data_IF_139383473969
#
_entry.id   IF_139383473969
#
_cell.length_a   1.000
_cell.length_b   1.000
_cell.length_c   1.000
_cell.angle_alpha   90.00
_cell.angle_beta   90.00
_cell.angle_gamma   90.00
#
_symmetry.space_group_name_H-M   'P 1'
#
loop_
_entity.id
_entity.type
_entity.pdbx_description
1 polymer ?
#
# COMPACT_ATOMS: atom_id res chain seq x y z
N UNK A 1 3.06 -74.95 -34.31
CA UNK A 1 4.12 -74.70 -35.29
C UNK A 1 4.62 -73.53 -35.24
N UNK A 2 5.52 -72.33 -34.13
CA UNK A 2 6.12 -71.18 -34.38
C UNK A 2 5.47 -69.90 -35.61
N UNK A 3 5.12 -68.49 -34.70
CA UNK A 3 6.15 -67.50 -35.16
C UNK A 3 5.76 -66.96 -36.17
N UNK A 4 5.47 -65.30 -36.21
CA UNK A 4 6.47 -63.95 -36.83
C UNK A 4 5.14 -63.28 -37.46
N UNK A 5 4.58 -62.56 -36.72
CA UNK A 5 4.93 -60.90 -36.44
C UNK A 5 4.80 -60.02 -37.52
N UNK A 6 3.72 -59.45 -37.49
CA UNK A 6 3.01 -58.01 -37.23
C UNK A 6 4.04 -56.91 -38.07
N UNK A 7 3.69 -56.50 -39.62
CA UNK A 7 3.78 -55.32 -40.76
C UNK A 7 2.54 -54.28 -40.31
N UNK A 8 3.25 -53.44 -39.65
CA UNK A 8 2.81 -51.58 -39.59
C UNK A 8 1.94 -50.98 -40.56
N UNK A 9 1.30 -50.07 -40.05
CA UNK A 9 0.55 -49.32 -40.64
C UNK A 9 0.22 -47.86 -39.83
N UNK A 10 0.92 -46.83 -39.86
CA UNK A 10 0.86 -46.01 -40.04
C UNK A 10 0.78 -44.43 -38.51
N UNK A 11 1.48 -44.70 -37.45
CA UNK A 11 1.98 -43.66 -36.54
C UNK A 11 2.60 -42.81 -36.92
N UNK A 12 2.31 -41.06 -36.69
CA UNK A 12 3.31 -40.46 -36.43
C UNK A 12 4.33 -40.80 -36.06
N UNK A 13 5.55 -40.64 -35.95
CA UNK A 13 7.02 -40.11 -35.33
C UNK A 13 6.37 -38.41 -35.11
N UNK A 14 6.57 -38.39 -33.32
CA UNK A 14 6.96 -37.10 -32.78
C UNK A 14 8.32 -37.18 -32.84
N UNK A 15 9.40 -36.56 -33.41
CA UNK A 15 10.71 -36.93 -32.44
C UNK A 15 10.69 -36.08 -31.23
N UNK A 16 11.28 -36.95 -29.98
CA UNK A 16 11.20 -36.67 -28.47
C UNK A 16 13.04 -36.68 -28.91
N UNK A 17 13.02 -35.24 -28.99
CA UNK A 17 14.74 -34.91 -28.98
C UNK A 17 15.07 -34.04 -28.01
N UNK A 18 14.77 -33.94 -26.86
CA UNK A 18 16.39 -32.78 -26.23
C UNK A 18 15.79 -31.91 -25.28
N UNK A 19 16.34 -32.05 -23.83
CA UNK A 19 16.28 -31.51 -22.92
C UNK A 19 16.52 -30.23 -23.57
N UNK A 20 15.77 -28.78 -23.73
CA UNK A 20 16.44 -27.54 -23.96
C UNK A 20 16.15 -27.02 -22.19
N UNK A 21 17.23 -27.25 -21.08
CA UNK A 21 17.57 -26.15 -20.10
C UNK A 21 17.27 -24.73 -20.53
N UNK A 22 15.67 -24.72 -20.51
CA UNK A 22 15.24 -23.20 -20.58
C UNK A 22 16.13 -22.30 -19.50
N UNK A 23 16.96 -21.74 -19.52
CA UNK A 23 17.57 -20.81 -18.34
C UNK A 23 16.41 -19.65 -18.07
N UNK A 24 15.97 -20.10 -16.54
CA UNK A 24 14.77 -20.10 -15.56
C UNK A 24 15.98 -18.30 -15.43
N UNK A 25 15.73 -17.53 -16.28
CA UNK A 25 16.05 -16.04 -15.99
C UNK A 25 15.33 -16.01 -14.80
N UNK A 26 15.59 -16.24 -13.37
CA UNK A 26 15.29 -15.54 -12.10
C UNK A 26 15.38 -14.20 -12.48
N UNK A 27 15.62 -13.12 -13.61
CA UNK A 27 15.45 -12.14 -13.58
C UNK A 27 15.07 -11.33 -12.34
N UNK A 28 16.17 -10.97 -11.16
CA UNK A 28 15.87 -10.40 -10.12
C UNK A 28 14.81 -8.90 -10.72
N UNK A 29 13.96 -8.80 -9.66
CA UNK A 29 13.25 -7.23 -9.29
C UNK A 29 13.39 -6.35 -10.70
N UNK A 30 12.82 -6.69 -11.41
CA UNK A 30 11.86 -5.94 -12.18
C UNK A 30 10.90 -4.98 -10.66
N UNK A 31 11.36 -3.74 -10.20
CA UNK A 31 10.24 -3.28 -9.67
C UNK A 31 8.89 -3.09 -10.31
N UNK A 32 8.30 -3.81 -10.16
CA UNK A 32 6.45 -4.12 -10.81
C UNK A 32 6.14 -2.48 -10.81
N UNK A 33 6.21 -2.39 -12.30
CA UNK A 33 6.06 -0.72 -12.24
C UNK A 33 5.63 0.43 -11.64
N UNK A 34 6.26 0.60 -10.81
CA UNK A 34 5.75 1.80 -9.82
C UNK A 34 4.65 2.63 -10.26
N UNK A 35 4.78 3.25 -11.20
CA UNK A 35 3.86 4.11 -11.98
C UNK A 35 2.47 3.35 -11.65
N UNK A 36 2.29 2.51 -11.84
CA UNK A 36 0.66 2.05 -11.86
C UNK A 36 0.35 1.71 -10.26
N UNK A 37 1.01 1.95 -9.11
CA UNK A 37 0.64 1.37 -8.14
C UNK A 37 0.14 2.96 -7.12
N UNK A 38 -1.15 2.74 -6.74
CA UNK A 38 -2.06 3.38 -5.68
C UNK A 38 -1.18 3.85 -4.59
N UNK A 39 -0.72 4.87 -4.16
CA UNK A 39 0.21 5.75 -3.16
C UNK A 39 -0.40 6.19 -2.38
N UNK A 40 -0.62 6.47 -0.49
CA UNK A 40 -0.89 7.58 -0.15
C UNK A 40 0.32 8.34 0.37
N UNK A 41 -0.01 9.72 -0.03
CA UNK A 41 1.01 10.83 0.82
C UNK A 41 0.11 11.89 1.52
N UNK A 42 1.81 12.30 2.41
CA UNK A 42 1.84 13.51 3.36
C UNK A 42 3.18 13.63 3.70
N UNK A 43 2.88 15.27 3.92
CA UNK A 43 4.01 16.05 4.53
C UNK A 43 4.63 15.77 5.83
N UNK A 44 4.92 15.56 6.61
CA UNK A 44 5.26 14.74 7.92
C UNK A 44 7.00 15.59 8.05
N UNK A 45 7.17 15.32 9.68
CA UNK A 45 8.19 15.83 10.33
C UNK A 45 9.10 14.54 10.05
N UNK A 46 10.52 14.62 9.77
CA UNK A 46 11.02 13.43 9.55
C UNK A 46 12.34 13.60 10.74
N UNK A 47 12.39 12.09 11.41
CA UNK A 47 13.56 11.81 11.85
C UNK A 47 13.92 10.49 11.77
N UNK A 48 15.14 10.44 11.07
CA UNK A 48 16.15 9.96 10.40
C UNK A 48 15.52 8.61 9.45
N UNK A 49 15.04 9.05 8.26
CA UNK A 49 14.41 8.63 7.25
C UNK A 49 12.90 8.23 7.64
N UNK A 50 12.46 8.28 9.24
CA UNK A 50 11.12 7.42 9.26
C UNK A 50 10.28 8.92 9.37
N UNK A 51 9.24 9.01 9.74
CA UNK A 51 7.97 9.89 9.88
C UNK A 51 8.20 10.11 11.46
N UNK A 52 8.07 11.01 11.72
CA UNK A 52 7.73 11.56 13.47
C UNK A 52 6.40 11.00 13.88
N UNK A 53 6.40 10.13 14.72
CA UNK A 53 5.29 9.41 15.44
C UNK A 53 4.32 10.34 16.23
N UNK A 54 3.33 10.90 16.24
CA UNK A 54 2.54 11.48 17.36
C UNK A 54 1.23 12.27 16.93
N UNK A 55 0.87 12.78 17.68
CA UNK A 55 -0.54 13.74 17.43
C UNK A 55 -0.55 15.36 16.73
N UNK A 56 -0.69 15.45 15.48
CA UNK A 56 -0.41 16.50 14.64
C UNK A 56 -0.42 16.55 13.52
N UNK A 57 -0.73 17.51 13.07
CA UNK A 57 -1.23 17.78 11.48
C UNK A 57 0.46 17.32 10.56
N UNK A 58 1.81 17.97 11.13
CA UNK A 58 2.93 17.14 10.40
C UNK A 58 3.55 15.99 11.11
N UNK A 59 2.38 14.99 11.99
CA UNK A 59 3.29 13.88 12.24
C UNK A 59 2.26 12.82 11.94
N UNK A 60 2.80 11.57 11.96
CA UNK A 60 1.89 10.60 11.99
C UNK A 60 1.11 9.76 12.89
N UNK A 61 -0.10 10.00 12.82
CA UNK A 61 -0.96 9.98 14.11
C UNK A 61 -1.93 10.81 13.94
N UNK A 62 -3.30 9.99 14.53
CA UNK A 62 -4.55 10.55 14.39
C UNK A 62 -4.56 12.10 15.66
N UNK A 63 -5.26 12.87 15.30
CA UNK A 63 -5.89 13.99 16.66
C UNK A 63 -7.12 13.27 16.99
N UNK A 64 -7.55 13.94 18.23
CA UNK A 64 -8.68 13.85 18.57
C UNK A 64 -9.91 14.11 18.11
N UNK A 65 -9.89 15.52 16.72
CA UNK A 65 -10.79 15.65 15.89
C UNK A 65 -10.80 14.85 14.43
N UNK A 66 -9.97 14.01 14.46
CA UNK A 66 -9.38 13.08 13.55
C UNK A 66 -10.22 11.73 13.62
N UNK A 67 -10.69 11.73 14.65
CA UNK A 67 -11.61 10.44 15.39
C UNK A 67 -12.69 11.10 16.10
N UNK A 68 -13.64 12.05 15.39
CA UNK A 68 -14.38 12.83 16.25
C UNK A 68 -14.98 12.79 17.58
N UNK A 69 -13.65 13.11 18.51
CA UNK A 69 -13.71 13.18 19.98
C UNK A 69 -14.03 11.98 20.82
N UNK A 70 -14.28 11.57 19.94
CA UNK A 70 -14.20 9.61 20.54
C UNK A 70 -13.08 9.19 21.53
N UNK A 71 -13.64 8.76 22.76
CA UNK A 71 -12.99 8.03 23.80
C UNK A 71 -11.79 7.07 22.96
N UNK A 72 -11.18 6.50 23.58
CA UNK A 72 -10.19 5.18 23.27
C UNK A 72 -10.64 4.22 23.13
N UNK A 73 -11.51 3.65 24.22
CA UNK A 73 -12.84 2.72 24.38
C UNK A 73 -13.22 2.83 23.38
N UNK A 74 -14.25 3.60 22.81
CA UNK A 74 -15.41 3.82 21.95
C UNK A 74 -14.85 2.52 20.52
N UNK A 75 -16.01 1.95 20.45
CA UNK A 75 -16.43 0.95 19.21
C UNK A 75 -16.35 1.81 17.67
N UNK A 76 -15.61 1.35 16.70
CA UNK A 76 -15.72 2.03 15.74
C UNK A 76 -15.56 0.70 14.53
N UNK A 77 -16.60 0.94 13.33
CA UNK A 77 -16.82 0.46 12.48
C UNK A 77 -15.95 0.40 10.94
N UNK A 78 -15.50 0.10 9.92
CA UNK A 78 -15.15 0.39 8.71
C UNK A 78 -16.11 1.61 8.26
N UNK A 79 -17.26 1.62 8.41
CA UNK A 79 -17.92 2.75 8.39
C UNK A 79 -17.80 4.06 9.18
N UNK A 80 -17.03 4.33 9.77
CA UNK A 80 -16.24 5.31 10.51
C UNK A 80 -15.76 6.09 9.31
N UNK A 81 -16.62 7.19 9.51
CA UNK A 81 -16.30 8.50 8.36
C UNK A 81 -14.46 9.38 8.52
N UNK A 82 -14.02 9.24 9.17
CA UNK A 82 -13.16 9.95 9.94
C UNK A 82 -12.03 9.29 10.16
N UNK A 83 -10.80 9.92 9.61
CA UNK A 83 -9.49 9.07 10.05
C UNK A 83 -8.13 10.00 9.64
N UNK A 84 -6.53 9.43 9.05
CA UNK A 84 -5.83 10.34 8.99
C UNK A 84 -6.03 10.59 7.57
N UNK A 85 -6.14 11.72 7.67
CA UNK A 85 -5.80 12.96 6.21
C UNK A 85 -4.96 12.59 5.45
N UNK A 86 -4.88 12.12 4.15
CA UNK A 86 -4.15 11.70 3.18
C UNK A 86 -4.07 12.56 2.06
N UNK A 87 -3.34 12.72 0.63
CA UNK A 87 -3.51 12.84 -0.53
C UNK A 87 -2.99 11.70 -1.36
N UNK A 88 -4.06 10.78 -2.39
CA UNK A 88 -3.40 9.99 -2.95
C UNK A 88 -3.05 10.86 -4.51
N UNK A 89 -1.95 9.33 -4.94
CA UNK A 89 -1.62 9.80 -6.27
C UNK A 89 -0.88 8.30 -6.73
N UNK A 90 0.00 8.49 -8.11
CA UNK A 90 0.54 7.10 -7.96
C UNK A 90 1.70 7.07 -8.30
N UNK A 91 2.60 5.93 -7.73
CA UNK A 91 4.02 5.84 -8.04
C UNK A 91 5.23 6.63 -7.76
N UNK A 92 6.03 7.58 -7.87
CA UNK A 92 7.06 8.60 -7.35
C UNK A 92 6.44 10.12 -8.00
N UNK A 93 5.53 10.17 -8.39
CA UNK A 93 4.58 11.42 -8.94
C UNK A 93 4.07 12.00 -7.90
N UNK A 94 4.75 12.97 -6.91
CA UNK A 94 4.04 13.91 -6.15
C UNK A 94 2.58 14.55 -6.56
N UNK A 95 1.59 14.20 -5.80
CA UNK A 95 0.97 15.18 -6.08
C UNK A 95 0.68 16.61 -5.58
N UNK A 96 0.56 17.58 -6.54
CA UNK A 96 0.65 19.25 -6.47
C UNK A 96 0.02 19.51 -5.11
N UNK A 97 -0.77 19.43 -4.32
CA UNK A 97 -1.74 19.58 -3.34
C UNK A 97 -1.80 18.92 -2.07
N UNK A 98 0.01 18.26 -1.98
CA UNK A 98 -0.05 17.98 -0.76
C UNK A 98 -0.02 18.56 0.33
N UNK A 99 -0.68 18.28 1.60
CA UNK A 99 -1.20 19.68 2.49
C UNK A 99 0.40 20.09 3.17
N UNK A 100 1.12 21.28 3.10
CA UNK A 100 2.34 21.48 4.22
C UNK A 100 1.85 22.15 5.10
N UNK A 101 1.73 20.99 6.49
CA UNK A 101 1.15 21.68 8.18
C UNK A 101 2.99 21.85 8.74
N UNK A 102 3.90 21.31 7.90
CA UNK A 102 5.59 21.84 8.88
C UNK A 102 6.02 23.03 8.38
N UNK A 103 5.08 23.80 7.91
CA UNK A 103 5.91 25.01 7.64
C UNK A 103 6.93 24.90 6.38
N UNK A 104 7.65 24.18 5.67
CA UNK A 104 9.18 23.88 4.86
C UNK A 104 9.77 23.29 5.45
N UNK A 105 9.42 22.48 6.19
CA UNK A 105 10.62 21.74 7.04
C UNK A 105 10.28 19.99 7.19
N UNK A 106 9.11 19.75 6.60
CA UNK A 106 8.59 18.58 6.72
C UNK A 106 9.49 17.67 5.18
N UNK A 107 9.25 16.12 5.77
CA UNK A 107 9.63 15.76 4.44
C UNK A 107 7.89 14.79 3.78
N UNK A 108 8.10 14.67 2.51
CA UNK A 108 6.34 13.60 1.99
C UNK A 108 7.06 12.61 1.61
N UNK A 109 6.17 11.71 2.54
CA UNK A 109 6.51 10.69 2.78
C UNK A 109 5.08 9.84 1.65
N UNK A 110 5.37 8.59 0.94
CA UNK A 110 4.15 7.76 0.63
C UNK A 110 4.11 6.16 1.27
N UNK A 111 2.94 5.58 1.62
CA UNK A 111 2.38 4.60 1.49
C UNK A 111 2.17 3.64 0.65
N UNK A 112 2.15 2.40 0.05
CA UNK A 112 1.46 1.90 -0.85
C UNK A 112 0.34 1.70 -0.35
N UNK A 113 -0.94 1.98 -0.76
CA UNK A 113 -2.05 2.12 -0.58
C UNK A 113 -2.14 0.56 0.32
N UNK A 114 -2.60 -0.42 -0.80
CA UNK A 114 -2.47 -2.09 -0.57
C UNK A 114 -1.74 -2.63 0.89
N UNK A 115 -0.82 -1.58 1.17
CA UNK A 115 0.14 -2.21 2.49
C UNK A 115 -0.52 -2.62 3.51
N UNK A 116 -1.28 -1.06 3.43
CA UNK A 116 -2.76 -0.84 4.97
C UNK A 116 -3.10 -2.08 5.27
N UNK A 117 -4.06 -2.67 4.61
CA UNK A 117 -4.36 -3.81 4.74
C UNK A 117 -3.92 -4.48 5.88
N UNK A 118 -2.63 -4.96 6.19
CA UNK A 118 -2.13 -5.87 6.83
C UNK A 118 -1.73 -5.66 7.83
N UNK A 119 -1.85 -4.32 8.25
CA UNK A 119 -2.21 -2.95 9.68
C UNK A 119 -3.42 -3.62 10.36
N UNK A 120 -4.90 -4.08 9.43
CA UNK A 120 -5.97 -4.09 9.73
C UNK A 120 -6.44 -2.46 9.21
N UNK A 121 -6.54 -1.71 8.31
CA UNK A 121 -6.48 0.08 7.82
C UNK A 121 -6.87 -0.54 6.38
N UNK A 122 -7.64 0.93 5.78
CA UNK A 122 -7.73 0.82 4.18
C UNK A 122 -7.32 2.25 4.29
N UNK A 123 -6.85 2.56 2.99
CA UNK A 123 -6.89 4.35 2.51
C UNK A 123 -7.78 4.22 1.64
N UNK A 124 -8.44 5.04 1.52
CA UNK A 124 -9.62 5.43 0.68
C UNK A 124 -9.72 7.00 0.30
N UNK A 125 -10.30 6.84 -1.12
CA UNK A 125 -10.11 8.08 -1.75
C UNK A 125 -11.32 8.84 -0.98
N UNK A 126 -11.55 10.09 -0.59
CA UNK A 126 -12.57 10.67 -0.31
C UNK A 126 -12.91 11.68 -1.04
N UNK A 127 -14.24 12.19 -1.43
CA UNK A 127 -14.72 13.15 -2.33
C UNK A 127 -14.36 14.28 -1.29
N UNK A 128 -13.62 15.72 -1.95
CA UNK A 128 -13.95 16.97 -1.56
C UNK A 128 -13.89 17.75 -2.31
N UNK A 129 -14.19 18.69 -2.24
CA UNK A 129 -14.43 19.44 -3.88
C UNK A 129 -13.44 20.64 -3.69
N UNK A 130 -12.68 20.66 -2.43
CA UNK A 130 -11.65 21.92 -2.16
C UNK A 130 -10.39 21.10 -2.56
N UNK A 131 -10.38 20.12 -1.99
CA UNK A 131 -9.26 19.17 -2.12
C UNK A 131 -9.37 18.09 -2.72
N UNK A 132 -8.57 18.31 -4.11
CA UNK A 132 -8.22 17.33 -5.46
C UNK A 132 -7.50 16.04 -4.53
N UNK A 133 -8.04 14.97 -4.88
CA UNK A 133 -6.86 13.59 -4.74
C UNK A 133 -7.38 13.61 -2.96
N UNK A 134 -7.88 14.51 -2.20
CA UNK A 134 -8.15 14.08 -0.83
C UNK A 134 -8.65 12.64 -0.49
N UNK A 135 -8.15 11.85 0.62
CA UNK A 135 -8.00 10.70 0.97
C UNK A 135 -8.58 10.30 2.38
N UNK A 136 -8.39 9.25 2.86
CA UNK A 136 -8.25 8.92 4.86
C UNK A 136 -8.03 7.68 4.60
N UNK A 137 -6.77 7.37 5.71
CA UNK A 137 -6.70 6.20 6.04
C UNK A 137 -7.73 5.48 7.18
N UNK A 138 -8.59 4.51 7.15
CA UNK A 138 -9.70 3.94 8.02
C UNK A 138 -9.40 3.30 8.66
N UNK A 139 -10.44 2.61 9.61
CA UNK A 139 -10.50 0.51 10.16
C UNK A 139 -10.43 0.35 8.81
N UNK A 140 -9.93 -0.84 8.50
CA UNK A 140 -10.63 -1.88 7.68
C UNK A 140 -11.61 -3.12 8.55
N UNK A 141 -11.34 -3.14 9.35
CA UNK A 141 -12.24 -4.44 10.27
C UNK A 141 -12.81 -2.95 11.72
N UNK A 142 -13.78 -3.45 12.81
CA UNK A 142 -14.05 -3.32 13.71
C UNK A 142 -12.71 -3.07 14.25
N UNK A 143 -12.57 -2.31 15.13
CA UNK A 143 -11.90 -2.02 16.63
C UNK A 143 -12.61 -0.61 17.75
N UNK A 144 -11.63 -0.70 18.99
CA UNK A 144 -11.74 0.34 19.53
C UNK A 144 -10.88 2.14 18.97
N UNK A 145 -11.44 3.18 19.27
CA UNK A 145 -9.98 4.32 18.81
C UNK A 145 -9.08 3.87 19.55
N UNK A 146 -8.40 3.39 20.89
CA UNK A 146 -7.15 3.53 20.74
C UNK A 146 -6.36 2.45 20.40
N UNK A 147 -6.99 1.65 19.52
CA UNK A 147 -6.21 0.23 18.68
C UNK A 147 -6.28 0.82 17.27
N UNK A 148 -7.24 1.77 16.97
CA UNK A 148 -6.71 2.63 15.67
C UNK A 148 -6.02 3.13 15.28
N UNK A 149 -5.60 4.17 16.36
CA UNK A 149 -4.43 5.44 16.79
C UNK A 149 -3.10 4.42 16.73
N UNK A 150 -3.14 3.38 17.47
CA UNK A 150 -1.97 2.52 17.66
C UNK A 150 -1.35 2.12 16.03
N UNK A 151 -2.52 1.92 15.58
CA UNK A 151 -2.31 1.03 14.34
C UNK A 151 -1.51 1.91 13.51
N UNK A 152 -2.52 3.28 13.00
CA UNK A 152 -1.92 3.83 12.53
C UNK A 152 -0.25 4.81 12.66
N UNK A 153 0.27 4.65 14.04
CA UNK A 153 1.81 4.95 14.65
C UNK A 153 2.57 3.52 14.47
N UNK A 154 1.47 2.41 14.32
CA UNK A 154 2.88 1.35 13.57
C UNK A 154 3.18 1.34 12.12
N UNK A 155 2.53 1.80 11.46
CA UNK A 155 2.41 2.18 9.58
C UNK A 155 4.11 2.86 9.51
N UNK A 156 4.62 3.59 10.24
CA UNK A 156 5.55 4.70 10.37
C UNK A 156 6.68 3.80 9.46
N UNK A 157 7.31 2.59 9.83
CA UNK A 157 8.18 2.12 8.87
C UNK A 157 8.69 1.69 7.72
N UNK A 158 6.86 1.65 7.31
CA UNK A 158 6.50 1.83 5.75
C UNK A 158 6.07 2.60 5.18
N UNK A 159 6.19 4.22 6.01
CA UNK A 159 6.38 5.06 5.37
C UNK A 159 7.78 5.73 4.57
N UNK A 160 7.91 5.67 3.34
CA UNK A 160 9.00 6.02 2.77
C UNK A 160 8.85 7.49 2.12
N UNK A 161 10.47 8.04 2.27
CA UNK A 161 10.25 9.44 1.69
C UNK A 161 10.49 9.74 0.68
N UNK A 162 9.62 10.52 -0.55
CA UNK A 162 9.64 10.60 -1.50
C UNK A 162 10.90 11.49 -2.04
N UNK A 163 11.50 11.15 -2.70
CA UNK A 163 12.82 12.45 -3.46
C UNK A 163 12.80 13.37 -4.17
#
# INVERSE_FOLDING_TARGET
MLNGDSSHASGYDIPLTGAADIPVTTTADEPADESGNLYLYRNMRNVNGIPMVGEGLDKLGLRDRDVNLLSNSTMITPLFTNGLSVTVGYGDVIPPNVPDFSRGKGTIFRIPASSLMSYGLVGLPVLNPDVPNYGQVRPAIPMNVGTFRALIQSTAPAWQPVK
#
